data_IF_469957639054
#
_entry.id   IF_469957639054
#
_cell.length_a   1.000
_cell.length_b   1.000
_cell.length_c   1.000
_cell.angle_alpha   90.00
_cell.angle_beta   90.00
_cell.angle_gamma   90.00
#
_symmetry.space_group_name_H-M   'P 1'
#
loop_
_entity.id
_entity.type
_entity.pdbx_description
1 polymer ?
#
# COMPACT_ATOMS: atom_id res chain seq x y z
N UNK A 1 -2.14 -11.83 -62.40
CA UNK A 1 -1.23 -11.09 -61.41
C UNK A 1 -0.81 -11.22 -60.23
N UNK A 2 0.22 -11.27 -59.80
CA UNK A 2 0.88 -11.81 -58.53
C UNK A 2 0.47 -10.73 -57.85
N UNK A 3 0.14 -10.83 -56.58
CA UNK A 3 0.04 -10.00 -55.45
C UNK A 3 1.83 -9.77 -54.78
N UNK A 4 2.56 -8.34 -54.96
CA UNK A 4 3.84 -8.68 -54.34
C UNK A 4 3.63 -8.10 -53.18
N UNK A 5 4.00 -9.48 -52.12
CA UNK A 5 4.09 -9.10 -50.91
C UNK A 5 5.24 -8.77 -50.15
N UNK A 6 5.10 -7.46 -50.04
CA UNK A 6 6.35 -6.27 -49.16
C UNK A 6 6.78 -7.14 -47.67
N UNK A 7 7.60 -7.11 -47.77
CA UNK A 7 8.44 -7.89 -46.22
C UNK A 7 7.75 -6.62 -45.31
N UNK A 8 7.29 -6.67 -44.05
CA UNK A 8 6.75 -5.81 -43.17
C UNK A 8 8.44 -5.03 -42.49
N UNK A 9 8.18 -4.24 -41.96
CA UNK A 9 9.00 -3.24 -41.86
C UNK A 9 9.46 -3.96 -40.09
N UNK A 10 10.41 -3.87 -39.31
CA UNK A 10 10.52 -4.22 -37.81
C UNK A 10 10.10 -3.67 -37.08
N UNK A 11 9.10 -2.22 -37.29
CA UNK A 11 8.14 -1.26 -36.37
C UNK A 11 6.98 -2.33 -36.39
N UNK A 12 6.57 -2.69 -38.02
CA UNK A 12 5.20 -3.22 -38.09
C UNK A 12 5.39 -4.42 -36.95
N UNK A 13 6.31 -5.23 -37.38
CA UNK A 13 6.61 -6.70 -36.53
C UNK A 13 6.45 -6.43 -34.93
N UNK A 14 6.88 -5.36 -34.63
CA UNK A 14 6.90 -4.71 -33.16
C UNK A 14 5.63 -4.93 -32.58
N UNK A 15 4.99 -3.98 -32.85
CA UNK A 15 3.47 -3.84 -32.84
C UNK A 15 2.39 -4.87 -33.30
N UNK A 16 2.78 -5.68 -34.15
CA UNK A 16 1.91 -6.56 -34.04
C UNK A 16 2.25 -7.76 -33.21
N UNK A 17 3.32 -7.98 -32.33
CA UNK A 17 3.88 -8.80 -31.63
C UNK A 17 3.32 -8.47 -30.43
N UNK A 18 3.48 -6.87 -30.15
CA UNK A 18 2.39 -6.32 -28.74
C UNK A 18 1.00 -6.64 -28.95
N UNK A 19 0.54 -7.00 -30.32
CA UNK A 19 -1.17 -6.82 -30.72
C UNK A 19 -1.21 -8.34 -29.99
N UNK A 20 -0.32 -9.34 -30.59
CA UNK A 20 -0.41 -10.44 -30.48
C UNK A 20 -0.05 -10.99 -28.99
N UNK A 21 0.83 -10.52 -28.41
CA UNK A 21 0.72 -10.57 -26.59
C UNK A 21 -0.82 -10.16 -26.46
N UNK A 22 -1.17 -9.42 -26.32
CA UNK A 22 -2.31 -8.64 -25.56
C UNK A 22 -3.36 -9.42 -26.17
N UNK A 23 -3.19 -10.15 -27.15
CA UNK A 23 -4.74 -10.74 -27.42
C UNK A 23 -4.68 -12.23 -26.51
N UNK A 24 -3.28 -13.02 -26.69
CA UNK A 24 -2.79 -14.01 -26.02
C UNK A 24 -3.03 -13.73 -24.41
N UNK A 25 -2.59 -12.63 -24.04
CA UNK A 25 -3.30 -12.24 -22.61
C UNK A 25 -4.96 -12.42 -21.92
N UNK A 26 -5.51 -12.29 -22.70
CA UNK A 26 -7.14 -11.95 -22.70
C UNK A 26 -7.73 -13.66 -22.58
N UNK A 27 -7.49 -14.50 -23.34
CA UNK A 27 -7.97 -15.91 -22.83
C UNK A 27 -7.40 -16.89 -21.57
N UNK A 28 -6.06 -15.93 -21.27
CA UNK A 28 -5.90 -16.57 -20.02
C UNK A 28 -6.13 -16.74 -18.73
N UNK A 29 -7.13 -15.30 -18.45
CA UNK A 29 -8.24 -14.48 -17.68
C UNK A 29 -9.43 -15.15 -17.92
N UNK A 30 -9.72 -15.74 -18.99
CA UNK A 30 -11.15 -16.28 -19.11
C UNK A 30 -10.94 -17.91 -18.48
N UNK A 31 -10.04 -18.61 -18.91
CA UNK A 31 -10.07 -20.42 -18.33
C UNK A 31 -9.80 -20.20 -17.07
N UNK A 32 -9.24 -19.75 -15.80
CA UNK A 32 -8.87 -19.54 -14.64
C UNK A 32 -10.64 -19.47 -13.59
N UNK A 33 -11.38 -18.88 -14.37
CA UNK A 33 -12.79 -18.56 -13.87
C UNK A 33 -13.95 -20.07 -14.48
N UNK A 34 -12.85 -20.84 -14.80
CA UNK A 34 -13.78 -22.07 -15.53
C UNK A 34 -13.48 -23.55 -15.38
N UNK A 35 -12.22 -22.86 -14.39
CA UNK A 35 -11.98 -24.98 -14.24
C UNK A 35 -11.95 -25.31 -12.15
N UNK A 36 -12.66 -24.39 -11.55
CA UNK A 36 -12.85 -24.58 -10.34
C UNK A 36 -13.93 -24.82 -9.68
N UNK A 37 -15.05 -25.10 -10.36
CA UNK A 37 -16.80 -25.02 -9.98
C UNK A 37 -16.74 -27.27 -11.26
N UNK A 38 -15.78 -27.71 -10.87
CA UNK A 38 -16.04 -29.14 -11.09
C UNK A 38 -15.74 -30.25 -9.76
N UNK A 39 -15.69 -30.17 -8.93
CA UNK A 39 -15.77 -31.06 -7.99
C UNK A 39 -16.55 -31.24 -6.72
N UNK A 40 -17.57 -32.18 -6.64
CA UNK A 40 -18.64 -32.45 -5.70
C UNK A 40 -19.32 -32.10 -5.20
N UNK A 41 -20.77 -32.06 -5.80
CA UNK A 41 -22.12 -32.60 -4.96
C UNK A 41 -22.74 -33.49 -5.79
N UNK A 42 -23.43 -34.48 -5.19
CA UNK A 42 -24.58 -35.47 -6.08
C UNK A 42 -25.99 -35.35 -6.17
N UNK A 43 -26.48 -35.25 -7.08
CA UNK A 43 -28.01 -36.06 -7.07
C UNK A 43 -29.02 -34.93 -6.20
N UNK A 44 -29.38 -34.32 -7.40
CA UNK A 44 -31.18 -34.25 -6.64
C UNK A 44 -31.80 -33.77 -7.93
N UNK A 45 -31.96 -34.29 -8.76
CA UNK A 45 -33.74 -34.71 -9.90
C UNK A 45 -34.68 -33.30 -9.21
N UNK A 46 -34.91 -32.65 -10.61
CA UNK A 46 -35.90 -31.79 -10.98
C UNK A 46 -36.17 -30.58 -11.62
N UNK A 47 -36.31 -30.60 -13.30
CA UNK A 47 -37.75 -30.90 -13.70
C UNK A 47 -38.67 -28.92 -13.68
N UNK A 48 -37.70 -28.28 -14.68
CA UNK A 48 -38.88 -27.67 -14.85
C UNK A 48 -39.05 -26.26 -16.19
N UNK A 49 -39.52 -27.19 -17.50
CA UNK A 49 -39.59 -25.93 -18.36
C UNK A 49 -40.47 -25.00 -17.87
N UNK A 50 -39.99 -23.67 -18.55
CA UNK A 50 -41.08 -22.31 -18.76
C UNK A 50 -39.60 -21.24 -19.82
N UNK A 51 -39.78 -20.83 -21.18
CA UNK A 51 -40.93 -20.33 -21.73
C UNK A 51 -41.72 -19.80 -21.28
N UNK A 52 -41.51 -18.25 -21.63
CA UNK A 52 -42.21 -17.38 -22.05
C UNK A 52 -41.30 -16.16 -20.92
N UNK A 53 -41.29 -14.62 -21.74
CA UNK A 53 -42.25 -13.97 -22.10
C UNK A 53 -41.71 -12.79 -22.95
N UNK A 54 -41.66 -12.83 -23.95
CA UNK A 54 -41.47 -11.16 -24.65
C UNK A 54 -42.79 -9.97 -24.32
N UNK A 55 -41.75 -9.27 -23.98
CA UNK A 55 -42.86 -8.04 -23.16
C UNK A 55 -42.41 -6.45 -24.31
N UNK A 56 -42.93 -7.04 -25.27
CA UNK A 56 -43.15 -6.00 -26.28
C UNK A 56 -44.43 -4.59 -25.85
N UNK A 57 -43.40 -3.60 -25.50
CA UNK A 57 -43.93 -2.14 -25.30
C UNK A 57 -43.97 -1.24 -26.57
N UNK A 58 -44.73 -1.29 -27.28
CA UNK A 58 -45.14 -0.36 -28.33
C UNK A 58 -46.23 0.85 -27.43
N UNK A 59 -45.43 2.40 -27.89
CA UNK A 59 -46.43 3.36 -27.39
C UNK A 59 -45.80 3.88 -26.25
N UNK A 60 -45.53 5.72 -26.75
CA UNK A 60 -45.82 6.38 -27.50
C UNK A 60 -44.55 7.04 -28.08
N UNK A 61 -44.39 7.41 -29.27
CA UNK A 61 -45.26 8.82 -30.02
C UNK A 61 -44.51 10.11 -29.78
N UNK A 62 -43.95 10.59 -30.74
CA UNK A 62 -43.33 11.69 -31.00
C UNK A 62 -43.60 12.76 -30.08
N UNK A 63 -41.93 13.31 -29.35
CA UNK A 63 -41.26 14.47 -29.81
C UNK A 63 -40.24 14.50 -30.24
N UNK A 64 -39.64 15.56 -31.83
CA UNK A 64 -38.82 15.32 -32.17
C UNK A 64 -37.83 17.46 -31.65
N UNK A 65 -36.93 16.48 -31.36
CA UNK A 65 -35.33 17.21 -30.99
C UNK A 65 -34.23 16.71 -31.17
N UNK A 66 -33.35 17.43 -31.67
CA UNK A 66 -32.21 17.00 -31.72
C UNK A 66 -31.39 16.67 -30.77
N UNK A 67 -30.61 15.31 -30.88
CA UNK A 67 -30.10 14.63 -29.83
C UNK A 67 -29.06 15.07 -29.57
N UNK A 68 -29.36 15.56 -27.91
CA UNK A 68 -28.29 16.25 -27.08
C UNK A 68 -26.44 15.52 -27.70
N UNK A 69 -25.70 16.32 -28.20
CA UNK A 69 -24.11 15.84 -27.91
C UNK A 69 -23.84 14.74 -26.69
N UNK A 70 -22.98 13.68 -27.17
CA UNK A 70 -22.94 12.79 -26.12
C UNK A 70 -22.07 13.57 -25.21
N UNK A 71 -22.69 13.56 -24.16
CA UNK A 71 -21.84 13.97 -22.87
C UNK A 71 -20.39 12.93 -22.58
N UNK A 72 -19.40 14.00 -23.00
CA UNK A 72 -18.12 13.79 -22.27
C UNK A 72 -17.69 13.58 -21.21
N UNK A 73 -18.80 13.46 -20.11
CA UNK A 73 -18.64 13.02 -18.95
C UNK A 73 -18.94 11.51 -18.66
N UNK A 74 -17.78 10.33 -19.73
CA UNK A 74 -17.36 9.09 -19.46
C UNK A 74 -16.57 9.66 -18.43
N UNK A 75 -16.58 10.08 -17.17
CA UNK A 75 -15.68 10.00 -15.90
C UNK A 75 -15.85 8.82 -15.51
N UNK A 76 -15.15 7.91 -15.55
CA UNK A 76 -14.93 6.53 -15.22
C UNK A 76 -15.37 6.09 -14.12
N UNK A 77 -16.35 5.54 -14.02
CA UNK A 77 -16.86 4.93 -12.95
C UNK A 77 -15.72 4.13 -12.07
N UNK A 78 -15.01 3.93 -11.46
CA UNK A 78 -14.56 2.97 -11.29
C UNK A 78 -15.05 1.58 -11.00
N UNK A 79 -14.44 1.19 -11.79
CA UNK A 79 -15.37 -0.36 -11.82
C UNK A 79 -15.16 -1.09 -10.12
N UNK A 80 -16.30 -0.79 -9.28
CA UNK A 80 -16.32 -1.60 -8.00
C UNK A 80 -15.85 -2.53 -7.67
N UNK A 81 -16.44 -3.70 -8.44
CA UNK A 81 -16.44 -5.40 -8.47
C UNK A 81 -14.98 -5.27 -9.26
N UNK A 82 -14.49 -4.68 -9.93
CA UNK A 82 -13.21 -5.00 -10.22
C UNK A 82 -12.00 -4.98 -8.98
N UNK A 83 -12.27 -3.45 -8.21
CA UNK A 83 -11.55 -3.29 -7.27
C UNK A 83 -11.68 -4.08 -5.78
N UNK A 84 -13.39 -4.56 -5.63
CA UNK A 84 -13.47 -5.54 -4.77
C UNK A 84 -13.19 -6.99 -5.25
N UNK A 85 -12.68 -7.34 -6.19
CA UNK A 85 -12.16 -8.41 -6.37
C UNK A 85 -10.65 -8.36 -6.10
N UNK A 86 -10.03 -7.36 -6.77
CA UNK A 86 -8.71 -7.26 -6.29
C UNK A 86 -8.19 -7.17 -5.02
N UNK A 87 -8.96 -6.90 -4.24
CA UNK A 87 -8.99 -6.41 -2.31
C UNK A 87 -9.26 -7.95 -2.11
N UNK A 88 -10.11 -8.88 -2.45
CA UNK A 88 -10.40 -10.03 -2.07
C UNK A 88 -8.93 -11.47 -2.70
N UNK A 89 -8.79 -10.65 -3.71
CA UNK A 89 -7.68 -11.69 -4.15
C UNK A 89 -6.34 -11.24 -3.52
N UNK A 90 -5.98 -9.89 -3.34
CA UNK A 90 -5.09 -9.62 -2.30
C UNK A 90 -4.97 -10.17 -0.73
N UNK A 91 -6.31 -10.57 -0.39
CA UNK A 91 -6.66 -11.03 0.79
C UNK A 91 -6.15 -12.37 0.93
N UNK A 92 -7.09 -13.52 0.00
CA UNK A 92 -6.87 -14.39 -0.24
C UNK A 92 -5.00 -14.90 -0.56
N UNK A 93 -4.57 -14.02 -1.58
CA UNK A 93 -3.32 -14.07 -1.62
C UNK A 93 -2.28 -13.78 -0.08
N UNK A 94 -2.21 -13.21 0.82
CA UNK A 94 -2.09 -12.87 1.81
C UNK A 94 -2.38 -14.08 2.76
N UNK A 95 -3.55 -14.41 2.39
CA UNK A 95 -4.17 -15.50 3.35
C UNK A 95 -2.99 -17.12 3.14
N UNK A 96 -2.92 -16.98 1.50
CA UNK A 96 -2.21 -18.23 1.17
C UNK A 96 -0.15 -17.79 1.44
N UNK A 97 -0.02 -16.58 2.14
CA UNK A 97 1.82 -16.69 2.02
C UNK A 97 1.43 -16.66 3.72
N UNK A 98 0.49 -16.65 4.45
CA UNK A 98 0.64 -16.57 6.17
C UNK A 98 0.22 -18.39 6.44
N UNK A 99 -0.58 -19.29 5.51
CA UNK A 99 -0.60 -20.51 5.84
C UNK A 99 0.34 -21.34 5.26
N UNK A 100 1.81 -20.73 4.26
CA UNK A 100 3.04 -21.27 3.82
C UNK A 100 4.24 -21.04 4.53
N UNK A 101 3.53 -19.55 5.41
CA UNK A 101 4.74 -19.37 6.74
C UNK A 101 4.82 -20.29 7.45
N UNK A 102 3.00 -20.56 7.92
CA UNK A 102 3.53 -21.85 8.84
C UNK A 102 3.89 -23.13 8.72
N UNK A 103 4.00 -23.27 7.15
CA UNK A 103 4.15 -25.04 6.82
C UNK A 103 5.92 -24.80 7.24
N UNK A 104 6.59 -23.74 6.77
CA UNK A 104 8.40 -23.62 7.49
C UNK A 104 8.28 -23.73 8.89
N UNK A 105 7.22 -24.06 9.56
CA UNK A 105 7.60 -24.64 11.53
C UNK A 105 7.27 -26.03 11.15
N UNK A 106 7.08 -27.03 10.08
CA UNK A 106 7.29 -28.06 10.17
C UNK A 106 8.48 -28.52 10.25
N UNK A 107 9.05 -28.03 8.70
CA UNK A 107 10.42 -28.50 8.64
C UNK A 107 11.09 -28.18 9.74
N UNK A 108 10.70 -27.05 10.97
CA UNK A 108 11.67 -26.52 12.01
C UNK A 108 11.55 -27.61 13.13
N UNK A 109 10.24 -27.94 13.39
CA UNK A 109 10.41 -29.30 14.56
C UNK A 109 10.82 -30.14 13.81
N UNK A 110 10.34 -30.87 12.39
CA UNK A 110 11.13 -31.94 12.14
C UNK A 110 12.59 -31.87 12.49
N UNK A 111 13.76 -30.87 12.54
CA UNK A 111 14.96 -30.89 12.69
C UNK A 111 15.08 -30.59 14.01
N UNK A 112 13.69 -29.88 14.27
CA UNK A 112 13.83 -30.52 16.39
C UNK A 112 13.57 -31.79 17.08
N UNK A 113 12.49 -32.34 16.30
CA UNK A 113 12.93 -33.75 16.86
C UNK A 113 14.02 -34.59 16.28
N UNK A 114 14.73 -34.40 15.49
CA UNK A 114 15.76 -35.45 14.85
C UNK A 114 16.98 -34.37 15.83
N UNK A 115 16.89 -33.69 16.58
CA UNK A 115 18.52 -33.48 17.08
C UNK A 115 18.16 -33.74 18.91
N UNK A 116 16.59 -33.89 19.17
CA UNK A 116 16.39 -35.03 20.13
C UNK A 116 16.45 -36.43 20.24
N UNK A 117 16.51 -36.99 19.04
CA UNK A 117 16.65 -38.39 19.38
C UNK A 117 17.95 -38.79 19.00
N UNK A 118 18.84 -39.02 19.87
CA UNK A 118 20.23 -39.25 19.54
C UNK A 118 19.81 -40.59 19.02
N UNK A 119 19.47 -40.73 17.91
CA UNK A 119 19.54 -42.00 16.48
C UNK A 119 21.22 -41.57 16.12
N UNK A 120 21.72 -43.22 16.63
CA UNK A 120 23.42 -43.26 15.48
C UNK A 120 23.49 -42.90 14.34
N UNK A 121 24.23 -42.30 13.65
CA UNK A 121 24.33 -41.41 12.42
C UNK A 121 24.28 -43.03 11.44
N UNK A 122 24.47 -44.02 11.83
CA UNK A 122 24.17 -45.18 10.78
C UNK A 122 22.80 -45.41 10.34
N UNK A 123 21.72 -45.13 11.75
CA UNK A 123 20.22 -45.42 10.85
C UNK A 123 19.35 -43.41 10.63
N UNK A 124 20.06 -42.15 10.59
CA UNK A 124 19.92 -41.30 9.76
C UNK A 124 19.95 -41.56 8.71
N UNK A 125 18.45 -41.85 8.03
CA UNK A 125 18.48 -42.35 6.59
C UNK A 125 18.71 -40.85 5.85
N UNK A 126 19.13 -39.51 6.44
CA UNK A 126 18.69 -38.28 5.75
C UNK A 126 20.02 -37.79 5.90
N UNK A 127 21.35 -38.49 5.76
CA UNK A 127 22.59 -38.09 5.50
C UNK A 127 22.92 -36.96 4.05
N UNK A 128 21.49 -36.76 3.79
CA UNK A 128 21.47 -36.12 2.82
C UNK A 128 21.85 -34.24 2.81
N UNK A 129 22.11 -34.27 3.76
CA UNK A 129 21.87 -32.39 3.98
C UNK A 129 23.11 -31.63 4.06
N UNK A 130 23.79 -32.48 5.15
CA UNK A 130 24.73 -31.79 6.11
C UNK A 130 26.57 -31.69 5.11
N UNK A 131 27.01 -32.48 4.15
CA UNK A 131 28.16 -32.33 3.82
C UNK A 131 27.79 -32.71 2.37
N UNK A 132 28.73 -31.49 1.17
CA UNK A 132 28.19 -31.84 -0.01
C UNK A 132 28.59 -33.53 0.00
N UNK A 133 27.98 -34.13 -0.74
CA UNK A 133 28.01 -35.79 -1.67
C UNK A 133 29.13 -35.44 -2.97
N UNK A 134 30.06 -34.37 -2.56
CA UNK A 134 31.22 -34.13 -3.26
C UNK A 134 32.56 -34.52 -1.98
N UNK A 135 32.79 -35.46 -2.39
CA UNK A 135 33.98 -36.54 -3.39
C UNK A 135 33.74 -37.66 -2.08
N UNK A 136 33.04 -38.79 -2.38
CA UNK A 136 33.31 -39.68 -1.35
C UNK A 136 33.94 -40.81 -2.42
N UNK A 137 34.46 -40.48 -3.70
CA UNK A 137 34.91 -40.84 -4.63
C UNK A 137 37.00 -40.64 -4.31
N UNK A 138 36.83 -39.58 -3.33
CA UNK A 138 38.35 -39.43 -3.29
C UNK A 138 38.64 -39.64 -1.92
N UNK A 139 37.93 -40.77 -1.55
CA UNK A 139 38.67 -41.67 -0.03
C UNK A 139 39.88 -42.53 -0.66
N UNK A 140 40.80 -42.72 -0.15
CA UNK A 140 42.02 -43.92 -0.77
C UNK A 140 41.35 -45.17 0.10
N UNK A 141 41.33 -45.91 -0.59
CA UNK A 141 40.77 -47.83 -0.59
C UNK A 141 41.51 -47.93 0.46
N UNK A 142 43.01 -47.68 0.46
CA UNK A 142 43.67 -48.48 1.57
C UNK A 142 42.89 -48.18 2.96
N UNK A 143 42.44 -47.37 3.49
CA UNK A 143 41.68 -47.17 4.52
C UNK A 143 40.15 -47.33 4.57
N UNK A 144 39.81 -47.92 3.78
CA UNK A 144 38.02 -48.28 3.62
C UNK A 144 38.26 -49.67 3.86
N UNK A 145 37.19 -50.05 4.73
CA UNK A 145 36.56 -51.13 5.31
C UNK A 145 36.04 -51.76 4.24
N UNK A 146 35.80 -53.34 4.16
CA UNK A 146 35.82 -54.18 2.43
C UNK A 146 34.84 -53.77 2.45
N UNK A 147 33.50 -53.76 2.72
CA UNK A 147 32.12 -53.56 2.47
C UNK A 147 32.37 -52.28 2.22
N UNK A 148 33.04 -51.35 2.72
CA UNK A 148 32.55 -49.74 2.09
C UNK A 148 33.69 -49.75 1.10
N UNK A 149 34.46 -50.36 0.93
CA UNK A 149 35.44 -50.99 -0.88
C UNK A 149 34.70 -51.62 -1.27
N UNK A 150 33.49 -52.48 -0.99
CA UNK A 150 33.07 -53.47 -2.16
C UNK A 150 31.96 -52.37 -3.01
N UNK A 151 31.38 -51.75 -2.11
CA UNK A 151 30.67 -50.28 -2.59
C UNK A 151 31.02 -49.50 -3.12
N UNK A 152 32.21 -49.05 -2.55
CA UNK A 152 33.00 -48.50 -3.58
C UNK A 152 33.18 -48.82 -5.56
N UNK A 153 33.70 -50.33 -5.24
CA UNK A 153 33.62 -50.52 -6.88
C UNK A 153 32.63 -50.93 -7.65
N UNK A 154 31.08 -50.83 -6.54
CA UNK A 154 30.10 -51.53 -6.82
C UNK A 154 29.76 -49.83 -8.11
N UNK A 155 29.69 -48.92 -6.99
CA UNK A 155 29.26 -47.38 -7.81
C UNK A 155 30.65 -46.85 -8.52
N UNK A 156 32.11 -47.45 -8.66
CA UNK A 156 32.71 -46.95 -9.87
C UNK A 156 32.21 -47.99 -11.11
N UNK A 157 32.12 -49.02 -11.01
CA UNK A 157 31.05 -50.02 -12.27
C UNK A 157 30.09 -49.17 -12.83
N UNK A 158 29.34 -48.70 -12.05
CA UNK A 158 28.38 -48.03 -12.15
C UNK A 158 28.56 -46.88 -12.84
N UNK A 159 29.05 -45.91 -12.18
CA UNK A 159 30.06 -44.71 -12.95
C UNK A 159 30.42 -45.16 -14.43
N UNK A 160 31.23 -45.99 -14.27
CA UNK A 160 31.55 -46.02 -15.79
C UNK A 160 30.68 -46.55 -16.98
N UNK A 161 29.93 -47.64 -16.41
CA UNK A 161 28.61 -47.85 -17.07
C UNK A 161 27.42 -46.63 -17.44
N UNK A 162 27.07 -45.42 -16.61
CA UNK A 162 26.63 -44.43 -16.81
C UNK A 162 26.78 -43.30 -16.61
N UNK A 163 28.32 -43.72 -17.31
CA UNK A 163 29.11 -41.81 -17.57
C UNK A 163 28.24 -40.84 -18.07
N UNK A 164 27.75 -41.57 -19.30
CA UNK A 164 26.96 -40.90 -20.43
C UNK A 164 25.40 -40.35 -19.73
N UNK A 165 25.30 -41.03 -18.89
CA UNK A 165 23.76 -40.10 -18.38
C UNK A 165 24.21 -39.42 -17.54
N UNK A 166 25.50 -39.37 -16.64
CA UNK A 166 25.55 -38.19 -16.02
C UNK A 166 26.55 -37.23 -16.38
N UNK A 167 26.98 -37.18 -17.61
CA UNK A 167 27.02 -36.16 -18.24
C UNK A 167 25.97 -35.87 -19.11
N UNK A 168 25.04 -36.05 -19.38
CA UNK A 168 23.22 -35.69 -19.44
C UNK A 168 22.78 -34.80 -18.61
N UNK A 169 22.90 -35.53 -17.31
CA UNK A 169 21.92 -35.24 -16.12
C UNK A 169 22.80 -33.66 -15.73
N UNK A 170 24.26 -33.70 -15.79
CA UNK A 170 25.24 -32.54 -15.41
C UNK A 170 24.85 -31.74 -16.39
N UNK A 171 24.65 -31.66 -17.61
CA UNK A 171 24.49 -30.81 -18.48
C UNK A 171 22.83 -29.94 -18.61
N UNK A 172 22.04 -31.21 -17.90
CA UNK A 172 20.49 -30.50 -18.02
C UNK A 172 20.56 -29.85 -16.54
N UNK A 173 21.26 -30.23 -15.70
CA UNK A 173 21.76 -29.51 -14.11
C UNK A 173 21.67 -28.05 -14.27
N UNK A 174 23.10 -28.08 -14.86
CA UNK A 174 23.73 -26.55 -15.65
C UNK A 174 22.83 -25.65 -16.21
N UNK A 175 21.93 -26.55 -17.41
CA UNK A 175 20.91 -25.36 -18.13
C UNK A 175 19.94 -25.08 -16.80
N UNK A 176 19.39 -26.20 -16.14
CA UNK A 176 18.32 -25.70 -15.31
C UNK A 176 18.55 -24.72 -14.24
N UNK A 177 20.08 -24.51 -13.89
CA UNK A 177 20.41 -23.56 -13.09
C UNK A 177 20.62 -22.22 -13.77
N UNK A 178 21.42 -22.04 -14.75
CA UNK A 178 22.10 -21.01 -15.75
C UNK A 178 19.96 -20.19 -15.81
N UNK A 179 19.23 -20.97 -16.30
CA UNK A 179 17.70 -20.79 -16.34
C UNK A 179 17.12 -19.98 -14.67
N UNK A 180 17.59 -20.50 -13.68
CA UNK A 180 16.90 -20.11 -13.04
C UNK A 180 17.88 -18.62 -12.48
N UNK A 181 18.81 -18.62 -12.96
CA UNK A 181 19.91 -17.26 -12.54
C UNK A 181 19.79 -16.28 -13.16
N UNK A 182 19.09 -16.78 -14.19
CA UNK A 182 18.29 -15.20 -15.04
C UNK A 182 17.22 -15.00 -14.72
N UNK A 183 16.27 -16.04 -14.46
CA UNK A 183 15.09 -15.55 -13.61
C UNK A 183 15.00 -14.98 -12.68
N UNK A 184 16.31 -15.13 -11.57
CA UNK A 184 16.58 -14.40 -10.29
C UNK A 184 16.49 -13.38 -10.22
N UNK A 185 17.91 -12.75 -11.36
CA UNK A 185 18.28 -11.62 -12.15
C UNK A 185 17.42 -10.27 -12.60
N UNK A 186 16.42 -11.09 -13.47
CA UNK A 186 15.26 -10.27 -13.74
C UNK A 186 14.50 -10.11 -12.74
N UNK A 187 14.04 -10.83 -12.50
CA UNK A 187 13.69 -10.64 -11.05
C UNK A 187 13.87 -9.73 -9.90
N UNK A 188 14.92 -9.75 -9.52
CA UNK A 188 16.00 -9.11 -8.67
C UNK A 188 15.46 -7.15 -9.27
N UNK A 189 16.07 -7.19 -10.48
CA UNK A 189 15.77 -5.89 -11.59
C UNK A 189 14.26 -5.02 -11.21
N UNK A 190 13.54 -6.07 -11.67
CA UNK A 190 11.85 -5.62 -11.21
C UNK A 190 11.47 -5.50 -9.70
N UNK A 191 12.23 -5.89 -9.17
CA UNK A 191 11.86 -5.85 -7.84
C UNK A 191 12.40 -4.10 -7.04
N UNK A 192 13.80 -4.38 -7.66
CA UNK A 192 14.69 -3.00 -7.62
C UNK A 192 13.84 -1.62 -7.88
N UNK A 193 12.99 -1.79 -9.55
CA UNK A 193 12.24 -0.87 -10.34
C UNK A 193 11.27 -0.51 -9.28
N UNK A 194 10.53 -1.49 -8.58
CA UNK A 194 9.35 -1.36 -8.41
C UNK A 194 9.29 -0.64 -7.02
N UNK A 195 10.36 -0.78 -6.32
CA UNK A 195 10.74 -0.23 -4.78
C UNK A 195 11.26 0.99 -5.49
N UNK A 196 11.91 1.66 -6.28
CA UNK A 196 12.25 2.95 -6.22
C UNK A 196 10.98 3.49 -7.36
N UNK A 197 9.61 3.00 -7.55
CA UNK A 197 9.08 3.49 -7.64
C UNK A 197 7.61 3.55 -6.84
N UNK A 198 7.99 3.08 -5.57
CA UNK A 198 6.92 3.19 -4.19
C UNK A 198 7.54 4.12 -3.63
N UNK A 199 9.01 4.40 -3.51
CA UNK A 199 9.71 5.49 -2.36
C UNK A 199 8.88 7.00 -3.06
N UNK A 200 9.47 6.49 -5.00
CA UNK A 200 8.95 8.48 -5.57
C UNK A 200 7.31 8.27 -5.09
N UNK A 201 6.16 7.41 -4.90
CA UNK A 201 4.94 7.57 -4.85
C UNK A 201 4.70 8.53 -2.88
N UNK A 202 5.58 7.56 -2.45
CA UNK A 202 5.49 7.93 -1.06
C UNK A 202 5.85 9.33 -1.13
N UNK A 203 7.37 9.49 -1.41
CA UNK A 203 8.10 11.16 -1.47
C UNK A 203 6.84 12.09 -1.97
N UNK A 204 6.12 12.09 -3.22
CA UNK A 204 5.51 12.60 -3.53
C UNK A 204 3.69 12.88 -2.71
N UNK A 205 3.37 11.95 -1.61
CA UNK A 205 2.41 11.84 -1.03
C UNK A 205 2.72 12.53 0.39
N UNK A 206 4.17 12.35 0.81
CA UNK A 206 4.62 12.89 1.69
C UNK A 206 4.74 14.79 1.43
N UNK A 207 5.28 15.10 0.54
CA UNK A 207 5.57 16.84 -0.13
C UNK A 207 3.87 16.98 -0.32
N UNK A 208 2.19 16.56 -0.74
CA UNK A 208 1.42 16.73 -0.80
C UNK A 208 1.17 17.17 0.19
N UNK A 209 1.36 16.23 1.76
CA UNK A 209 0.68 16.72 2.66
C UNK A 209 1.21 17.67 3.69
N UNK A 210 2.93 17.95 3.47
CA UNK A 210 3.13 19.31 3.85
C UNK A 210 2.55 20.10 3.16
N UNK A 211 2.75 20.48 1.42
CA UNK A 211 1.82 21.57 1.06
C UNK A 211 0.88 21.85 1.50
N UNK A 212 -0.09 21.04 1.91
CA UNK A 212 -1.29 20.61 2.62
C UNK A 212 -1.20 21.72 3.63
N UNK A 213 -0.16 20.95 4.47
CA UNK A 213 -0.16 21.39 5.79
C UNK A 213 0.12 23.23 5.63
N UNK A 214 1.00 23.51 5.02
CA UNK A 214 1.68 24.92 4.59
C UNK A 214 0.76 25.83 4.20
N UNK A 215 -0.49 25.34 3.11
CA UNK A 215 -1.29 26.33 2.95
C UNK A 215 -2.64 26.20 3.96
N UNK A 216 -2.89 25.15 4.72
CA UNK A 216 -3.47 25.52 5.84
C UNK A 216 -3.36 26.39 6.94
N UNK A 217 -1.91 26.56 7.21
CA UNK A 217 -1.29 27.94 8.06
C UNK A 217 -1.36 29.13 7.15
N UNK A 218 -1.04 29.20 6.06
CA UNK A 218 -1.13 30.32 5.25
C UNK A 218 -2.49 30.86 5.12
N UNK A 219 -3.56 30.25 4.92
CA UNK A 219 -5.09 30.25 5.42
C UNK A 219 -5.43 30.53 6.36
N UNK A 220 -4.55 30.04 7.26
CA UNK A 220 -5.14 30.56 9.21
C UNK A 220 -4.57 31.91 9.28
N UNK A 221 -3.51 32.36 9.03
CA UNK A 221 -2.75 33.83 9.18
C UNK A 221 -3.78 34.86 8.08
N UNK A 222 -3.98 34.56 6.74
CA UNK A 222 -4.90 35.41 6.05
C UNK A 222 -5.99 35.83 6.80
N UNK A 223 -6.74 34.52 7.43
CA UNK A 223 -7.98 34.80 7.85
C UNK A 223 -7.90 35.49 9.00
N UNK A 224 -6.75 35.19 10.21
CA UNK A 224 -6.65 36.57 10.98
C UNK A 224 -6.39 37.84 10.98
N UNK A 225 -5.51 37.70 9.79
CA UNK A 225 -5.09 39.35 9.07
C UNK A 225 -6.45 39.72 8.67
N UNK A 226 -7.33 39.44 8.01
CA UNK A 226 -8.50 39.73 7.88
C UNK A 226 -9.61 39.94 8.64
N UNK A 227 -9.56 39.04 10.30
CA UNK A 227 -10.12 39.56 11.14
C UNK A 227 -9.95 40.43 12.12
N UNK A 228 -8.52 41.22 12.04
CA UNK A 228 -7.90 42.04 13.06
C UNK A 228 -8.33 43.10 12.18
N UNK A 229 -8.40 43.68 10.39
CA UNK A 229 -8.41 44.38 10.08
C UNK A 229 -9.74 45.03 10.07
N UNK A 230 -9.58 46.36 11.02
CA UNK A 230 -10.46 47.43 11.32
C UNK A 230 -10.98 47.77 10.24
N UNK A 231 -10.79 47.97 8.96
CA UNK A 231 -11.58 48.34 7.43
C UNK A 231 -12.64 47.25 7.38
N UNK A 232 -12.31 46.14 7.54
CA UNK A 232 -13.69 44.77 7.11
C UNK A 232 -14.34 44.57 7.96
N UNK A 233 -15.10 45.85 8.84
CA UNK A 233 -15.79 45.93 10.59
C UNK A 233 -16.84 45.51 10.19
N UNK A 234 -17.75 46.07 9.22
CA UNK A 234 -19.08 45.99 9.07
C UNK A 234 -20.23 45.34 8.34
N UNK A 235 -19.94 44.12 7.74
CA UNK A 235 -20.84 43.69 6.92
C UNK A 235 -21.54 42.12 7.24
N UNK A 236 -20.68 41.73 8.26
CA UNK A 236 -20.78 40.09 8.34
C UNK A 236 -20.94 39.50 9.91
N UNK A 237 -22.11 38.84 10.05
CA UNK A 237 -22.16 38.10 11.39
C UNK A 237 -21.09 37.10 11.24
N UNK A 238 -20.16 36.55 11.94
CA UNK A 238 -19.08 35.42 11.98
C UNK A 238 -19.92 34.27 12.59
N UNK A 239 -20.06 33.22 12.38
CA UNK A 239 -20.13 32.25 13.15
C UNK A 239 -18.74 31.37 13.48
N UNK A 240 -18.91 30.32 14.09
CA UNK A 240 -17.88 29.54 14.99
C UNK A 240 -17.27 28.88 14.18
N UNK A 241 -17.59 28.59 12.57
CA UNK A 241 -16.69 28.05 11.72
C UNK A 241 -15.99 29.34 11.23
N UNK A 242 -16.37 30.53 11.03
CA UNK A 242 -15.65 31.47 10.42
C UNK A 242 -14.01 31.77 11.49
N UNK A 243 -13.87 31.61 12.65
CA UNK A 243 -12.73 31.62 13.25
C UNK A 243 -11.60 30.89 13.08
N UNK A 244 -10.75 31.07 12.44
CA UNK A 244 -9.35 30.44 12.32
C UNK A 244 -8.96 29.86 13.84
N UNK A 245 -9.59 28.98 13.71
CA UNK A 245 -9.05 27.66 14.64
C UNK A 245 -7.55 27.05 14.56
N UNK A 246 -6.68 26.89 15.53
CA UNK A 246 -5.31 26.16 15.04
C UNK A 246 -5.09 24.97 14.91
N UNK A 247 -6.08 24.30 14.35
CA UNK A 247 -6.48 22.43 13.86
C UNK A 247 -6.28 22.65 12.44
N UNK A 248 -5.79 21.34 12.14
CA UNK A 248 -6.00 20.68 11.03
C UNK A 248 -7.21 19.98 10.71
N UNK A 249 -8.47 20.51 10.10
CA UNK A 249 -9.77 20.51 9.93
C UNK A 249 -9.49 19.20 9.39
N UNK A 250 -9.36 17.99 9.11
CA UNK A 250 -9.94 16.86 8.48
C UNK A 250 -11.04 17.61 7.54
N UNK A 251 -10.62 17.48 6.33
CA UNK A 251 -11.25 17.93 5.00
C UNK A 251 -11.41 16.03 4.47
N UNK A 252 -12.34 15.32 5.39
CA UNK A 252 -13.25 14.66 5.15
C UNK A 252 -14.18 14.90 3.96
N UNK A 253 -13.41 14.27 2.93
CA UNK A 253 -13.91 14.28 1.61
C UNK A 253 -15.52 13.20 1.32
N UNK A 254 -16.32 13.90 2.19
CA UNK A 254 -17.59 13.18 2.54
C UNK A 254 -18.25 14.01 1.47
N UNK A 255 -18.68 14.07 0.45
CA UNK A 255 -18.83 14.04 -0.84
C UNK A 255 -20.86 14.10 -0.69
N UNK A 256 -21.36 13.49 0.67
CA UNK A 256 -22.51 13.54 1.47
C UNK A 256 -22.65 14.53 1.58
N UNK A 257 -23.77 14.88 0.73
CA UNK A 257 -24.35 16.09 1.15
C UNK A 257 -25.11 16.32 2.39
N UNK A 258 -24.21 16.88 3.47
CA UNK A 258 -25.03 17.23 4.75
C UNK A 258 -24.01 18.42 5.56
N UNK A 259 -24.49 19.39 5.15
CA UNK A 259 -23.36 20.76 5.18
C UNK A 259 -23.15 20.47 7.09
N UNK A 260 -23.63 19.67 7.77
CA UNK A 260 -23.10 20.07 8.95
C UNK A 260 -22.26 19.28 9.93
N UNK A 261 -21.58 18.40 8.87
CA UNK A 261 -20.32 17.32 9.25
C UNK A 261 -18.84 17.85 9.50
N UNK A 262 -19.09 19.53 9.05
CA UNK A 262 -17.68 19.82 9.41
C UNK A 262 -17.53 20.86 10.68
N UNK A 263 -18.48 20.26 11.82
CA UNK A 263 -18.51 21.50 12.96
C UNK A 263 -17.50 20.81 13.68
N UNK A 264 -16.02 21.43 13.94
CA UNK A 264 -15.28 21.79 14.89
C UNK A 264 -15.99 21.19 16.47
N UNK A 265 -15.62 20.49 16.58
CA UNK A 265 -16.29 19.97 18.66
C UNK A 265 -14.82 20.02 19.42
N UNK A 266 -15.49 20.82 20.63
CA UNK A 266 -14.86 20.90 21.58
C UNK A 266 -13.75 20.16 22.01
N UNK A 267 -13.98 18.93 21.80
CA UNK A 267 -12.90 17.38 22.00
C UNK A 267 -11.94 17.54 20.83
N UNK A 268 -11.79 18.20 19.79
CA UNK A 268 -10.45 18.16 18.75
C UNK A 268 -9.63 19.04 19.17
N UNK A 269 -9.79 20.30 20.25
CA UNK A 269 -8.56 21.19 20.97
C UNK A 269 -7.80 20.51 21.82
N UNK A 270 -7.49 19.45 21.34
CA UNK A 270 -5.75 18.75 22.21
C UNK A 270 -4.54 18.97 21.74
N UNK A 271 -3.74 19.11 23.04
CA UNK A 271 -2.31 19.66 23.12
C UNK A 271 -1.44 18.72 21.45
N UNK A 272 -2.14 17.35 21.08
CA UNK A 272 -1.90 16.97 20.24
C UNK A 272 -1.94 17.70 18.56
N UNK A 273 -2.92 17.51 18.54
CA UNK A 273 -3.54 18.51 17.27
C UNK A 273 -3.06 19.75 17.44
N UNK A 274 -3.12 20.77 18.76
CA UNK A 274 -3.01 22.06 18.43
C UNK A 274 -1.28 22.54 17.99
N UNK A 275 -0.53 21.46 18.59
CA UNK A 275 1.10 21.67 18.54
C UNK A 275 1.08 21.09 16.97
N UNK A 276 0.89 19.76 16.59
CA UNK A 276 0.62 19.17 15.55
C UNK A 276 0.16 20.78 14.30
N UNK A 277 -0.11 21.52 14.07
CA UNK A 277 -0.35 22.77 13.93
C UNK A 277 0.28 23.50 13.66
N UNK A 278 0.76 24.35 14.68
CA UNK A 278 1.35 25.30 14.92
C UNK A 278 3.01 25.22 14.85
N UNK A 279 3.09 24.07 15.35
CA UNK A 279 4.51 23.59 15.25
C UNK A 279 4.72 22.40 14.12
N UNK A 280 5.35 22.73 13.30
CA UNK A 280 5.59 22.17 12.00
C UNK A 280 6.86 21.09 12.79
N UNK A 281 6.29 19.74 12.59
CA UNK A 281 7.29 18.40 13.24
C UNK A 281 8.25 18.60 11.94
N UNK A 282 9.47 19.66 12.08
CA UNK A 282 10.51 18.83 11.53
C UNK A 282 11.15 18.03 11.45
N UNK A 283 11.04 17.07 10.22
CA UNK A 283 11.04 15.88 9.78
C UNK A 283 12.57 15.58 10.74
N UNK A 284 13.10 16.12 10.87
CA UNK A 284 14.54 16.04 11.58
C UNK A 284 14.43 15.62 13.02
N UNK A 285 13.65 16.62 13.47
CA UNK A 285 13.23 15.64 15.42
C UNK A 285 12.21 14.79 15.23
N UNK A 286 11.11 14.16 14.24
CA UNK A 286 10.23 13.08 14.50
C UNK A 286 11.79 12.01 14.64
N UNK A 287 12.45 11.96 13.18
CA UNK A 287 13.55 10.89 13.04
C UNK A 287 14.53 10.96 14.22
N UNK A 288 15.09 12.36 15.04
CA UNK A 288 15.40 12.03 16.17
C UNK A 288 14.59 11.24 17.37
N UNK A 289 14.04 11.62 17.66
CA UNK A 289 12.78 10.55 18.73
C UNK A 289 12.89 9.14 18.29
N UNK A 290 12.25 8.69 17.54
CA UNK A 290 12.72 7.35 16.91
C UNK A 290 14.22 6.81 17.00
N UNK A 291 14.96 7.21 16.83
CA UNK A 291 16.42 6.60 17.28
C UNK A 291 16.90 7.07 18.62
N UNK A 292 16.20 7.52 19.72
CA UNK A 292 16.68 7.43 20.97
C UNK A 292 17.90 8.59 21.00
N UNK A 293 18.14 8.90 20.03
CA UNK A 293 19.60 10.20 20.07
C UNK A 293 18.54 11.59 20.11
N UNK A 294 19.01 11.74 21.54
CA UNK A 294 19.03 13.45 21.86
C UNK A 294 20.05 14.19 21.04
N UNK A 295 19.91 14.47 20.10
CA UNK A 295 20.48 15.48 19.40
C UNK A 295 20.52 16.94 20.01
N UNK A 296 21.14 17.18 20.27
CA UNK A 296 21.06 18.48 20.56
C UNK A 296 20.32 19.58 19.56
N UNK A 297 18.73 19.37 19.93
CA UNK A 297 17.62 20.49 19.76
C UNK A 297 18.11 21.57 19.76
N UNK A 298 18.37 22.08 18.87
CA UNK A 298 18.99 23.70 18.05
C UNK A 298 18.11 24.54 19.01
N UNK A 299 18.61 25.13 20.01
CA UNK A 299 18.36 26.45 21.09
C UNK A 299 17.32 27.09 20.06
N UNK A 300 17.53 27.42 18.54
CA UNK A 300 16.74 28.22 17.61
C UNK A 300 15.52 27.42 17.69
N UNK A 301 15.70 26.59 17.61
CA UNK A 301 14.08 25.70 17.02
C UNK A 301 13.21 25.95 18.42
N UNK A 302 13.50 25.98 19.81
CA UNK A 302 12.80 25.78 20.90
C UNK A 302 12.53 27.52 20.94
N UNK A 303 13.30 27.91 20.45
CA UNK A 303 12.93 29.51 20.40
C UNK A 303 11.93 30.28 19.72
N UNK A 304 11.94 29.36 18.15
CA UNK A 304 10.95 29.70 17.70
C UNK A 304 9.88 28.92 18.03
N UNK A 305 9.67 27.55 18.48
CA UNK A 305 8.36 27.08 18.77
C UNK A 305 7.96 27.93 19.89
N UNK A 306 8.24 28.55 20.87
CA UNK A 306 8.03 29.34 22.24
C UNK A 306 7.41 31.25 21.62
N UNK A 307 8.11 31.23 20.49
CA UNK A 307 7.65 32.67 20.25
C UNK A 307 6.24 32.31 19.40
N UNK A 308 5.73 31.30 18.68
CA UNK A 308 4.85 31.05 17.84
C UNK A 308 3.84 30.62 19.18
N UNK A 309 4.01 29.80 20.12
CA UNK A 309 3.03 29.72 20.71
C UNK A 309 2.83 30.72 21.98
N UNK A 310 3.47 31.72 21.95
CA UNK A 310 3.16 33.15 22.84
C UNK A 310 2.31 34.06 21.65
N UNK A 311 3.02 33.68 20.24
CA UNK A 311 1.76 35.07 19.24
C UNK A 311 0.96 34.31 19.49
N UNK A 312 0.18 32.91 18.89
CA UNK A 312 -0.86 32.53 19.42
C UNK A 312 -1.66 32.48 20.80
N UNK A 313 -0.61 32.45 21.76
CA UNK A 313 -1.78 33.12 23.44
C UNK A 313 -1.79 34.08 23.05
N UNK A 314 -1.03 35.33 22.41
CA UNK A 314 -2.17 36.99 22.81
C UNK A 314 -3.26 36.72 21.73
N UNK A 315 -3.05 35.73 20.77
CA UNK A 315 -4.54 36.13 19.31
C UNK A 315 -5.37 35.37 20.15
N UNK A 316 -5.27 34.42 21.13
CA UNK A 316 -6.61 33.41 21.75
C UNK A 316 -6.64 34.29 23.44
N UNK A 317 -6.12 34.97 23.70
CA UNK A 317 -6.20 36.08 24.97
C UNK A 317 -8.12 35.93 25.39
N UNK A 318 -7.98 35.52 26.19
CA UNK A 318 -9.84 35.56 26.62
C UNK A 318 -10.18 37.03 26.71
N UNK A 319 -9.79 37.98 27.31
CA UNK A 319 -9.85 39.58 27.07
C UNK A 319 -9.71 40.15 26.22
N UNK A 320 -8.60 39.55 25.30
CA UNK A 320 -8.25 40.27 24.26
C UNK A 320 -9.04 40.11 22.86
N UNK A 321 -9.57 38.90 23.13
CA UNK A 321 -10.66 38.10 21.73
C UNK A 321 -11.57 38.45 22.16
N UNK A 322 -11.79 38.68 23.31
CA UNK A 322 -13.57 39.44 23.83
C UNK A 322 -13.65 41.06 23.38
N UNK A 323 -12.94 41.89 23.61
CA UNK A 323 -12.93 42.92 23.27
C UNK A 323 -13.13 43.27 21.22
N UNK A 324 -12.11 42.04 20.98
CA UNK A 324 -12.00 42.79 19.34
C UNK A 324 -13.10 41.54 18.43
N UNK A 325 -13.15 40.97 18.76
CA UNK A 325 -14.04 39.31 17.76
C UNK A 325 -15.38 39.11 18.69
N UNK A 326 -15.15 38.74 19.51
CA UNK A 326 -16.62 38.28 20.11
C UNK A 326 -17.75 39.29 19.92
N UNK A 327 -17.22 40.69 19.69
CA UNK A 327 -18.60 41.78 18.96
C UNK A 327 -19.35 41.50 17.80
N UNK A 328 -17.81 40.81 17.13
CA UNK A 328 -19.26 40.59 15.97
C UNK A 328 -19.15 39.14 15.36
N UNK A 329 -19.48 37.89 16.33
CA UNK A 329 -19.99 36.69 16.88
C UNK A 329 -21.24 36.48 16.73
N UNK A 330 -21.67 35.84 15.99
CA UNK A 330 -23.76 35.81 16.15
C UNK A 330 -23.80 35.41 17.47
N UNK A 331 -24.77 35.66 18.20
CA UNK A 331 -25.00 35.40 19.77
C UNK A 331 -25.28 33.90 19.91
N UNK A 332 -26.24 32.78 19.44
CA UNK A 332 -25.87 31.38 19.07
C UNK A 332 -24.91 30.89 19.15
N UNK A 333 -23.72 31.04 19.44
CA UNK A 333 -22.26 30.64 18.97
C UNK A 333 -21.64 31.42 19.88
N UNK A 334 -21.48 32.75 20.49
CA UNK A 334 -20.98 33.25 21.37
C UNK A 334 -20.11 32.24 22.72
N UNK A 335 -21.18 31.56 23.34
CA UNK A 335 -20.92 30.82 24.95
C UNK A 335 -19.93 29.19 23.97
N UNK A 336 -20.04 29.11 22.73
CA UNK A 336 -19.56 28.08 22.43
C UNK A 336 -17.89 28.32 21.72
N UNK A 337 -17.89 29.75 21.19
CA UNK A 337 -16.90 30.52 21.11
C UNK A 337 -15.71 30.59 22.29
N UNK A 338 -16.58 31.37 23.08
CA UNK A 338 -16.00 31.24 24.53
C UNK A 338 -15.05 30.49 24.89
N UNK A 339 -15.83 28.88 25.15
CA UNK A 339 -15.33 27.87 25.73
C UNK A 339 -14.84 27.20 24.98
N UNK A 340 -14.49 27.31 23.99
CA UNK A 340 -13.17 26.74 22.79
C UNK A 340 -12.05 27.58 22.51
N UNK A 341 -12.46 29.12 22.98
CA UNK A 341 -11.01 29.65 23.13
C UNK A 341 -10.17 29.85 24.69
N UNK A 342 -11.08 29.80 25.81
CA UNK A 342 -10.85 28.76 27.12
C UNK A 342 -10.03 27.79 26.96
N UNK A 343 -10.66 26.85 26.11
CA UNK A 343 -9.77 25.31 25.83
C UNK A 343 -8.60 25.72 25.21
N UNK A 344 -8.15 26.43 24.03
CA UNK A 344 -7.24 26.75 23.37
C UNK A 344 -6.53 27.35 24.35
N UNK A 345 -6.46 28.48 25.13
CA UNK A 345 -5.87 28.88 25.90
C UNK A 345 -4.69 28.08 27.37
N UNK A 346 -5.70 27.15 27.39
CA UNK A 346 -5.19 26.41 28.67
C UNK A 346 -4.38 25.26 28.05
N UNK A 347 -4.94 24.67 26.98
CA UNK A 347 -3.71 23.95 26.35
C UNK A 347 -2.20 24.90 25.89
N UNK A 348 -2.32 25.78 24.87
CA UNK A 348 -1.28 27.03 24.79
C UNK A 348 -0.51 26.95 26.40
N UNK A 349 -1.27 27.41 27.41
CA UNK A 349 -0.48 27.15 28.22
C UNK A 349 0.26 26.10 29.01
N UNK A 350 -0.22 24.81 28.89
CA UNK A 350 -0.03 23.62 29.08
C UNK A 350 2.07 23.92 28.13
N UNK A 351 1.36 23.60 26.51
CA UNK A 351 2.48 23.37 25.69
C UNK A 351 3.51 24.71 25.88
N UNK A 352 3.41 25.31 26.54
CA UNK A 352 4.30 26.75 26.99
C UNK A 352 5.40 25.99 28.80
N UNK A 353 5.14 25.20 29.28
CA UNK A 353 5.15 24.69 30.41
C UNK A 353 5.92 23.54 30.23
N UNK A 354 5.78 22.95 29.12
CA UNK A 354 6.57 22.08 28.77
C UNK A 354 7.83 22.39 27.57
#
# INVERSE_FOLDING_TARGET
>A
MAKLHLKRTPAEEAERALRKARKAAKPARKRSHLSEEAGEHGESSSKRRRRGEVIDSDLDEEVYGPPPPPSLSSAHKPDYDTILSELEDARFREKMWDALRDDERLDAIDARFNDYAHVPDRWRVDAARGGGSEDQTDMDPRFMDDDTYAEWIRAGMWRRKHARQYEEEARIKAEKAARSARKKEMKAETTRLEKAAEERRNQKKRERESQRGENARAEYDRKWKDLLDPNAQQASSLSFGDIPWPLFVPMTHSDTAHSDASSITLEHFTATAISAFLIPISTISALAQDVGVSLPIHDREKKEKKEKLRETMLRFHPDKFEGRVMRKIIETDKDRVREAVGQVARVLNTLMGE
#
